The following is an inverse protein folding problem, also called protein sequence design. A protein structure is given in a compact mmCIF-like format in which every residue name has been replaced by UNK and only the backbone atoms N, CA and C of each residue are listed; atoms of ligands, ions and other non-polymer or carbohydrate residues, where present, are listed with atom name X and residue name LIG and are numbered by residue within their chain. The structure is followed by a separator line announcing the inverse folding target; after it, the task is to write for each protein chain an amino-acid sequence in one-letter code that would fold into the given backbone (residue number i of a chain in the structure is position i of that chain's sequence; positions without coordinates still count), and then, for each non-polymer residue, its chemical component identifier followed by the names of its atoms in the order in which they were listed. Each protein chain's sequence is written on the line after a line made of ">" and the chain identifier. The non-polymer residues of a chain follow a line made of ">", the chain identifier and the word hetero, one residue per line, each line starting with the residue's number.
data_IF_681575464109
#
_entry.id   IF_681575464109
#
_cell.length_a   1.000
_cell.length_b   1.000
_cell.length_c   1.000
_cell.angle_alpha   90.00
_cell.angle_beta   90.00
_cell.angle_gamma   90.00
#
_symmetry.space_group_name_H-M   'P 1'
#
loop_
_entity.id
_entity.type
_entity.pdbx_description
1 polymer ?
#
# COMPACT_ATOMS: atom_id res chain seq x y z
N UNK A 1 -25.78 -30.08 1.25
CA UNK A 1 -26.64 -28.98 0.54
C UNK A 1 -25.06 -27.81 -0.08
N UNK A 2 -24.20 -27.91 -0.93
CA UNK A 2 -23.09 -27.12 -1.24
C UNK A 2 -23.09 -25.75 -1.26
N UNK A 3 -22.62 -24.83 -0.52
CA UNK A 3 -23.00 -23.68 -0.60
C UNK A 3 -22.27 -22.95 -1.71
N UNK A 4 -21.90 -23.77 -2.62
CA UNK A 4 -21.58 -23.31 -4.61
C UNK A 4 -22.86 -22.82 -4.91
N UNK A 5 -23.61 -24.42 -4.94
CA UNK A 5 -25.32 -24.20 -5.87
C UNK A 5 -26.08 -22.84 -5.31
N UNK A 6 -26.19 -21.85 -4.08
CA UNK A 6 -26.72 -21.09 -3.48
C UNK A 6 -26.65 -19.88 -4.30
N UNK A 7 -24.73 -19.59 -4.40
CA UNK A 7 -24.18 -18.37 -5.02
C UNK A 7 -24.32 -18.79 -6.31
N UNK A 8 -24.19 -19.80 -7.06
CA UNK A 8 -24.90 -20.19 -8.80
C UNK A 8 -26.28 -19.72 -8.77
N UNK A 9 -27.05 -19.59 -7.79
CA UNK A 9 -28.27 -19.57 -8.10
C UNK A 9 -28.78 -17.80 -8.44
N UNK A 10 -27.98 -17.33 -7.03
CA UNK A 10 -27.66 -15.49 -7.55
C UNK A 10 -27.18 -15.14 -8.66
N UNK A 11 -26.43 -15.82 -9.39
CA UNK A 11 -25.86 -15.61 -10.70
C UNK A 11 -26.97 -15.13 -11.60
N UNK A 12 -28.07 -15.64 -11.56
CA UNK A 12 -29.33 -15.28 -12.32
C UNK A 12 -30.29 -14.43 -12.12
N UNK A 13 -29.48 -13.69 -10.84
CA UNK A 13 -30.22 -12.26 -10.85
C UNK A 13 -29.70 -11.15 -11.10
N UNK A 14 -29.92 -10.26 -11.85
CA UNK A 14 -29.55 -9.31 -12.79
C UNK A 14 -29.90 -7.99 -12.04
N UNK A 15 -28.96 -7.28 -11.44
CA UNK A 15 -29.26 -5.78 -10.85
C UNK A 15 -29.67 -4.69 -12.21
N UNK A 16 -30.80 -4.63 -12.68
CA UNK A 16 -31.25 -3.44 -13.60
C UNK A 16 -30.25 -1.85 -14.01
N UNK A 17 -29.44 -1.72 -12.65
CA UNK A 17 -28.71 -0.75 -13.54
C UNK A 17 -27.70 -0.25 -13.81
N UNK A 18 -26.93 -1.63 -14.07
CA UNK A 18 -25.87 -2.17 -14.62
C UNK A 18 -26.06 -3.26 -15.94
N UNK A 19 -27.06 -3.71 -15.55
CA UNK A 19 -27.43 -5.30 -16.19
C UNK A 19 -26.35 -6.36 -16.08
N UNK A 20 -25.57 -6.20 -15.20
CA UNK A 20 -24.83 -7.48 -14.63
C UNK A 20 -25.03 -8.06 -13.82
N UNK A 21 -25.15 -9.26 -12.87
CA UNK A 21 -25.67 -10.04 -11.96
C UNK A 21 -24.79 -9.53 -10.46
N UNK A 22 -25.55 -9.82 -9.69
CA UNK A 22 -25.09 -9.83 -8.65
C UNK A 22 -23.43 -9.88 -7.91
N UNK A 23 -23.20 -11.00 -8.42
CA UNK A 23 -21.61 -11.44 -8.20
C UNK A 23 -21.07 -10.36 -9.00
N UNK A 24 -20.99 -10.46 -10.55
CA UNK A 24 -20.54 -9.21 -11.10
C UNK A 24 -20.55 -8.57 -10.91
N UNK A 25 -21.42 -7.56 -10.81
CA UNK A 25 -21.65 -6.31 -9.65
C UNK A 25 -20.96 -5.78 -8.51
N UNK A 26 -20.39 -6.87 -7.81
CA UNK A 26 -19.85 -6.78 -6.36
C UNK A 26 -21.14 -6.21 -5.45
N UNK A 27 -22.39 -6.48 -5.51
CA UNK A 27 -23.12 -6.70 -5.07
C UNK A 27 -23.27 -7.79 -3.89
N UNK A 28 -22.86 -8.35 -3.43
CA UNK A 28 -22.79 -9.20 -2.47
C UNK A 28 -21.47 -9.34 -1.69
N UNK A 29 -21.39 -9.41 -0.68
CA UNK A 29 -20.35 -9.89 0.09
C UNK A 29 -20.19 -11.17 0.69
N UNK A 30 -19.14 -11.83 1.02
CA UNK A 30 -18.82 -13.49 0.80
C UNK A 30 -19.44 -13.50 2.47
N UNK A 31 -20.68 -13.07 3.17
CA UNK A 31 -20.97 -13.33 4.61
C UNK A 31 -22.49 -14.00 4.02
N UNK A 32 -22.32 -15.16 3.19
CA UNK A 32 -23.79 -15.47 2.70
C UNK A 32 -24.41 -16.71 4.06
N UNK A 33 -24.54 -16.62 4.67
CA UNK A 33 -24.39 -17.53 5.59
C UNK A 33 -26.12 -18.77 5.78
N UNK A 34 -25.81 -20.20 6.19
CA UNK A 34 -26.33 -21.24 5.30
C UNK A 34 -27.00 -22.05 6.74
N UNK A 35 -28.06 -22.14 7.79
CA UNK A 35 -28.17 -23.05 8.73
C UNK A 35 -29.47 -23.84 8.06
N UNK A 36 -29.78 -25.31 7.31
CA UNK A 36 -30.77 -25.81 6.86
C UNK A 36 -31.16 -25.33 5.84
N UNK A 37 -32.33 -24.93 5.92
CA UNK A 37 -33.50 -23.61 4.72
C UNK A 37 -33.65 -23.03 4.79
N UNK A 38 -32.40 -21.87 5.67
CA UNK A 38 -32.36 -20.51 5.92
C UNK A 38 -31.24 -20.24 5.60
N UNK A 39 -31.53 -19.36 4.05
CA UNK A 39 -30.18 -18.43 3.92
C UNK A 39 -30.11 -16.75 4.09
N UNK A 40 -29.63 -16.52 4.90
CA UNK A 40 -28.70 -15.06 5.32
C UNK A 40 -27.95 -14.13 4.37
N UNK A 41 -28.03 -13.34 3.70
CA UNK A 41 -26.95 -12.70 2.79
C UNK A 41 -27.28 -10.96 2.93
N UNK A 42 -26.46 -10.20 2.52
CA UNK A 42 -26.29 -8.76 2.69
C UNK A 42 -26.21 -8.32 1.42
N UNK A 43 -27.33 -8.11 0.26
CA UNK A 43 -26.76 -7.10 -0.81
C UNK A 43 -26.49 -5.73 -0.47
N UNK A 44 -25.46 -5.18 -1.38
CA UNK A 44 -24.90 -4.00 -1.39
C UNK A 44 -25.67 -2.99 -2.48
N UNK A 45 -26.45 -2.19 -2.18
CA UNK A 45 -27.21 -1.38 -2.86
C UNK A 45 -26.57 0.15 -3.13
N UNK A 46 -26.05 0.95 -4.28
CA UNK A 46 -25.58 2.12 -4.57
C UNK A 46 -26.05 3.48 -3.43
N UNK A 47 -27.65 3.17 -3.12
CA UNK A 47 -28.27 4.03 -2.69
C UNK A 47 -29.16 3.27 -1.90
N UNK A 48 -29.74 4.08 -0.14
CA UNK A 48 -30.84 4.14 0.55
C UNK A 48 -32.15 3.70 -0.09
N UNK A 49 -32.25 4.53 -1.13
CA UNK A 49 -33.64 4.76 -1.84
C UNK A 49 -33.39 4.16 -3.53
N UNK A 50 -32.73 3.19 -3.50
CA UNK A 50 -32.22 2.21 -4.99
C UNK A 50 -33.83 1.89 -5.47
N UNK A 51 -34.05 2.20 -6.66
CA UNK A 51 -35.36 2.11 -7.45
C UNK A 51 -35.58 0.57 -7.43
N UNK A 52 -34.48 -0.11 -7.74
CA UNK A 52 -34.42 -1.54 -7.94
C UNK A 52 -34.68 -2.68 -6.85
N UNK A 53 -34.08 -1.73 -5.65
CA UNK A 53 -33.51 -2.97 -4.51
C UNK A 53 -35.04 -3.83 -4.12
N UNK A 54 -36.24 -3.12 -4.28
CA UNK A 54 -37.39 -4.16 -3.87
C UNK A 54 -37.16 -5.53 -4.72
N UNK A 55 -37.23 -5.13 -6.34
CA UNK A 55 -37.29 -6.14 -7.20
C UNK A 55 -36.13 -7.32 -7.28
N UNK A 56 -34.82 -6.63 -7.14
CA UNK A 56 -33.93 -7.18 -6.43
C UNK A 56 -33.72 -8.30 -5.51
N UNK A 57 -34.04 -7.57 -4.29
CA UNK A 57 -34.55 -9.07 -3.18
C UNK A 57 -35.40 -9.64 -3.78
N UNK A 58 -36.22 -9.42 -4.02
CA UNK A 58 -37.47 -10.55 -4.53
C UNK A 58 -36.88 -11.96 -5.62
N UNK A 59 -36.20 -11.42 -6.67
CA UNK A 59 -35.93 -11.89 -7.64
C UNK A 59 -34.62 -12.90 -6.98
N UNK A 60 -33.88 -12.22 -6.06
CA UNK A 60 -32.94 -13.28 -5.17
C UNK A 60 -33.52 -14.25 -4.38
N UNK A 61 -34.25 -14.10 -3.98
CA UNK A 61 -35.83 -15.02 -3.42
C UNK A 61 -36.14 -15.98 -4.33
N UNK A 62 -36.78 -15.41 -5.10
CA UNK A 62 -37.38 -16.41 -6.46
C UNK A 62 -35.81 -17.36 -7.05
N UNK A 63 -35.06 -16.91 -6.85
CA UNK A 63 -33.84 -17.86 -7.08
C UNK A 63 -33.72 -18.86 -6.84
N UNK A 64 -33.53 -18.21 -5.30
CA UNK A 64 -33.24 -19.89 -4.57
C UNK A 64 -33.94 -20.42 -4.61
N UNK A 65 -35.10 -20.07 -4.53
CA UNK A 65 -36.69 -21.18 -4.76
C UNK A 65 -36.51 -21.63 -5.48
N UNK A 66 -35.97 -21.24 -6.85
CA UNK A 66 -36.31 -22.32 -8.35
C UNK A 66 -34.80 -22.77 -8.40
N UNK A 67 -34.12 -22.62 -8.60
CA UNK A 67 -32.71 -22.76 -8.53
C UNK A 67 -32.47 -24.09 -7.61
N UNK A 68 -32.49 -23.88 -6.02
CA UNK A 68 -31.78 -24.86 -5.21
C UNK A 68 -32.62 -25.43 -4.51
N UNK A 69 -33.79 -24.93 -3.95
CA UNK A 69 -34.44 -25.65 -3.34
C UNK A 69 -36.00 -25.02 -2.52
N UNK A 70 -37.96 -25.52 -3.26
CA UNK A 70 -38.32 -24.60 -3.22
C UNK A 70 -39.07 -24.46 -1.17
N UNK A 71 -38.18 -24.47 -0.29
CA UNK A 71 -38.33 -24.47 0.88
C UNK A 71 -37.51 -23.29 1.63
N UNK A 72 -36.53 -23.03 0.52
CA UNK A 72 -35.80 -21.73 1.31
C UNK A 72 -36.52 -20.85 1.64
N UNK A 73 -35.73 -20.25 2.99
CA UNK A 73 -36.17 -19.30 3.81
C UNK A 73 -35.45 -18.08 3.43
N UNK A 74 -35.01 -17.53 2.39
CA UNK A 74 -34.28 -16.02 2.32
C UNK A 74 -34.17 -15.11 2.97
N UNK A 75 -33.33 -14.81 4.79
CA UNK A 75 -33.01 -13.84 5.17
C UNK A 75 -32.08 -12.57 4.51
N UNK A 76 -32.83 -11.66 3.73
CA UNK A 76 -32.05 -10.76 2.88
C UNK A 76 -31.88 -9.79 4.05
N UNK A 77 -30.68 -9.35 4.35
CA UNK A 77 -30.55 -7.70 4.84
C UNK A 77 -30.10 -7.02 3.94
N UNK A 78 -30.31 -5.66 3.87
CA UNK A 78 -29.83 -4.90 2.39
C UNK A 78 -28.41 -4.22 3.56
N UNK A 79 -27.65 -3.88 3.25
CA UNK A 79 -26.57 -3.01 2.99
C UNK A 79 -26.44 -1.91 1.78
N UNK A 80 -25.85 -0.98 2.26
CA UNK A 80 -25.85 -0.03 1.61
C UNK A 80 -24.38 0.28 1.20
N UNK A 81 -23.84 0.65 -0.47
CA UNK A 81 -22.00 1.04 -0.68
C UNK A 81 -22.74 2.92 -0.52
N UNK A 82 -21.89 3.01 1.06
CA UNK A 82 -21.87 4.15 1.12
C UNK A 82 -20.75 4.69 0.40
N UNK A 83 -21.23 5.19 -1.09
CA UNK A 83 -20.46 6.08 -1.82
C UNK A 83 -20.25 7.67 -1.41
N UNK A 84 -19.40 7.25 -0.73
CA UNK A 84 -18.76 8.49 -0.84
C UNK A 84 -18.76 9.84 -1.90
N UNK A 85 -20.34 10.71 -1.63
CA UNK A 85 -20.31 11.40 -2.67
C UNK A 85 -19.47 12.48 -2.50
N UNK A 86 -18.85 12.23 -4.06
CA UNK A 86 -17.64 13.40 -4.28
C UNK A 86 -18.28 14.79 -4.00
N UNK A 87 -18.56 15.01 -2.67
CA UNK A 87 -19.19 16.43 -1.99
C UNK A 87 -18.32 17.01 -0.72
N UNK A 88 -17.56 17.03 -0.06
CA UNK A 88 -16.62 17.47 0.55
C UNK A 88 -16.66 16.73 2.03
N UNK A 89 -15.92 15.34 2.04
CA UNK A 89 -15.04 15.06 2.78
C UNK A 89 -13.40 15.08 2.53
N UNK A 90 -12.94 16.31 1.89
CA UNK A 90 -11.51 16.30 2.39
C UNK A 90 -10.80 16.33 3.48
N UNK A 91 -11.11 15.63 4.67
CA UNK A 91 -9.78 15.74 5.53
C UNK A 91 -9.30 14.21 5.15
N UNK A 92 -8.40 14.20 4.14
CA UNK A 92 -7.40 12.99 4.52
C UNK A 92 -6.83 12.69 5.51
N UNK A 93 -7.84 11.48 5.60
CA UNK A 93 -7.10 10.36 7.07
C UNK A 93 -5.63 11.10 8.16
N UNK A 94 -4.77 11.40 6.49
CA UNK A 94 -3.57 11.84 7.19
C UNK A 94 -2.91 13.20 6.87
N UNK A 95 -3.05 14.27 7.74
CA UNK A 95 -2.38 15.37 7.76
C UNK A 95 -1.21 15.59 7.62
N UNK A 96 -0.39 15.54 6.43
CA UNK A 96 1.06 15.16 6.07
C UNK A 96 0.77 16.96 4.90
N UNK A 97 1.99 17.52 4.81
CA UNK A 97 2.83 18.30 3.67
C UNK A 97 2.80 17.69 2.80
N UNK A 98 3.76 16.61 2.69
CA UNK A 98 4.00 15.56 1.51
C UNK A 98 3.77 14.35 1.66
N UNK A 99 2.80 13.59 1.46
CA UNK A 99 2.37 12.04 0.72
C UNK A 99 3.19 11.18 -0.18
N UNK A 100 3.87 10.77 -0.28
CA UNK A 100 5.23 10.15 -0.91
C UNK A 100 5.31 8.77 -1.21
N UNK A 101 4.42 8.18 -2.34
CA UNK A 101 5.01 6.55 -2.18
C UNK A 101 6.05 5.97 -2.63
N UNK A 102 6.61 5.16 -2.25
CA UNK A 102 8.32 4.80 -2.97
C UNK A 102 7.72 3.40 -3.64
N UNK A 103 7.94 3.55 -4.85
CA UNK A 103 7.54 2.17 -5.58
C UNK A 103 8.73 1.51 -6.06
N UNK A 104 8.81 0.43 -6.31
CA UNK A 104 9.59 -0.34 -7.75
C UNK A 104 8.94 -1.70 -8.60
N UNK A 105 9.45 -1.29 -9.62
CA UNK A 105 8.68 -2.38 -10.91
C UNK A 105 9.26 -3.88 -10.23
N UNK A 106 10.32 -4.06 -9.71
CA UNK A 106 10.83 -5.01 -8.96
C UNK A 106 10.56 -5.34 -7.67
N UNK A 107 10.77 -6.66 -7.05
CA UNK A 107 10.97 -7.06 -5.99
C UNK A 107 12.80 -7.52 -5.68
N UNK A 108 13.03 -6.61 -4.64
CA UNK A 108 14.58 -7.18 -3.99
C UNK A 108 15.54 -6.06 -4.93
N UNK A 109 15.26 -4.75 -5.52
CA UNK A 109 16.20 -3.82 -5.90
C UNK A 109 16.03 -2.61 -4.50
N UNK A 110 15.86 -3.30 -3.42
CA UNK A 110 16.26 -2.58 -2.00
C UNK A 110 15.46 -1.41 -1.61
N UNK A 111 13.72 -1.35 -2.14
CA UNK A 111 13.01 -0.60 -1.74
C UNK A 111 12.48 -0.22 -0.57
N UNK A 112 12.44 -0.57 0.06
CA UNK A 112 12.36 -0.59 1.83
C UNK A 112 13.80 -0.41 2.25
N UNK A 113 14.51 -0.70 2.39
CA UNK A 113 15.92 -0.41 2.57
C UNK A 113 16.04 1.28 2.45
N UNK A 114 15.80 1.87 1.18
CA UNK A 114 15.84 3.36 0.65
C UNK A 114 14.75 3.83 1.33
N UNK A 115 13.52 3.36 1.79
CA UNK A 115 12.31 4.41 2.41
C UNK A 115 12.68 4.23 3.95
N UNK A 116 13.28 3.03 4.47
CA UNK A 116 13.55 3.06 5.74
C UNK A 116 14.53 4.25 6.00
N UNK A 117 16.16 4.62 5.55
CA UNK A 117 16.64 5.38 5.72
C UNK A 117 16.20 6.71 5.08
N UNK A 118 15.58 6.66 4.53
CA UNK A 118 15.21 8.31 3.43
C UNK A 118 14.06 8.89 4.55
N UNK A 119 13.16 7.78 5.22
CA UNK A 119 12.56 8.02 6.67
C UNK A 119 13.31 8.08 7.70
N UNK A 120 14.40 8.37 8.12
CA UNK A 120 15.58 8.25 9.07
C UNK A 120 15.83 9.66 8.66
N UNK A 121 16.53 9.92 7.68
CA UNK A 121 17.43 11.18 6.97
C UNK A 121 16.72 12.37 7.22
N UNK A 122 14.83 12.60 6.87
CA UNK A 122 14.22 13.10 6.89
C UNK A 122 14.13 13.73 8.97
N UNK A 123 13.90 12.74 9.60
CA UNK A 123 13.47 12.46 10.86
C UNK A 123 15.08 13.91 11.49
N UNK A 124 16.13 13.06 10.90
CA UNK A 124 17.22 14.04 11.54
C UNK A 124 17.22 15.54 10.87
N UNK A 125 16.53 15.42 9.68
CA UNK A 125 16.67 16.56 9.00
C UNK A 125 15.87 17.96 9.54
N UNK A 126 14.72 17.18 10.89
CA UNK A 126 14.26 17.62 11.96
C UNK A 126 12.69 17.87 11.39
N UNK A 127 12.49 17.12 10.07
CA UNK A 127 11.23 16.95 9.95
C UNK A 127 9.96 15.65 10.75
N UNK A 128 8.74 16.23 11.15
CA UNK A 128 7.80 14.99 11.37
C UNK A 128 7.63 13.92 10.36
N UNK A 129 7.68 12.86 10.60
CA UNK A 129 7.66 12.15 9.22
C UNK A 129 6.67 10.72 10.19
N UNK A 130 6.29 10.56 9.45
CA UNK A 130 5.70 9.16 9.22
C UNK A 130 5.30 8.32 8.25
N UNK A 131 5.77 6.95 8.66
CA UNK A 131 6.06 5.63 7.58
C UNK A 131 5.00 4.52 7.68
N UNK A 132 4.72 4.32 6.60
CA UNK A 132 3.16 3.18 6.55
C UNK A 132 4.12 2.21 5.50
N UNK A 133 4.21 1.07 6.08
CA UNK A 133 4.43 -0.35 5.43
C UNK A 133 3.76 -0.89 4.82
N UNK A 134 3.23 -0.94 3.51
CA UNK A 134 2.61 -1.41 2.60
C UNK A 134 2.32 -2.90 2.06
N UNK A 135 3.24 -3.18 2.33
CA UNK A 135 4.55 -4.20 1.65
C UNK A 135 3.80 -5.67 2.53
N UNK A 136 2.53 -5.97 1.84
CA UNK A 136 1.82 -7.03 3.29
C UNK A 136 2.60 -8.48 2.62
N UNK A 137 3.08 -8.58 2.01
CA UNK A 137 3.73 -9.99 1.47
C UNK A 137 5.24 -10.20 1.78
N UNK A 138 5.49 -8.88 2.68
CA UNK A 138 7.20 -8.62 3.07
C UNK A 138 7.52 -7.52 3.86
N UNK A 139 6.61 -7.49 5.17
CA UNK A 139 6.93 -6.43 5.96
C UNK A 139 7.91 -6.21 6.57
N UNK A 140 8.72 -5.37 6.04
CA UNK A 140 10.35 -5.34 6.25
C UNK A 140 10.45 -3.91 7.26
N UNK A 141 10.16 -3.05 7.16
CA UNK A 141 10.31 -2.52 8.13
C UNK A 141 10.23 -2.61 9.09
N UNK A 142 9.90 -3.19 10.25
CA UNK A 142 9.31 -3.47 11.48
C UNK A 142 10.65 -4.12 11.96
N UNK A 143 11.35 -5.07 11.17
CA UNK A 143 12.75 -5.13 11.82
C UNK A 143 14.13 -4.50 11.13
N UNK A 144 13.91 -3.45 10.42
CA UNK A 144 14.85 -2.21 9.56
C UNK A 144 14.93 -1.34 10.91
N UNK A 145 13.73 -1.43 11.91
CA UNK A 145 13.87 -0.18 13.20
C UNK A 145 13.82 -0.68 14.47
N UNK A 146 14.44 -2.36 14.33
CA UNK A 146 14.14 -3.12 15.41
C UNK A 146 13.14 -2.88 16.18
N UNK A 147 11.83 -3.08 15.67
CA UNK A 147 10.35 -3.04 16.46
C UNK A 147 9.76 -4.21 16.05
N UNK A 148 10.15 -5.60 15.44
CA UNK A 148 9.55 -6.80 14.95
C UNK A 148 8.61 -6.88 16.37
N UNK A 149 8.85 -6.90 17.51
CA UNK A 149 8.22 -7.34 18.79
C UNK A 149 7.35 -6.06 19.37
N UNK A 150 7.29 -4.84 18.90
CA UNK A 150 6.34 -4.08 19.33
C UNK A 150 5.00 -4.18 18.86
N UNK A 151 4.07 -4.10 19.64
CA UNK A 151 2.50 -3.94 19.48
C UNK A 151 2.32 -2.71 19.69
N UNK A 152 1.80 -1.88 18.40
CA UNK A 152 0.87 -0.72 18.45
C UNK A 152 -0.61 -0.97 19.66
N UNK A 153 -0.83 0.05 20.35
CA UNK A 153 -2.17 0.28 21.12
C UNK A 153 -2.94 1.18 20.89
N UNK A 154 -4.28 1.25 21.56
CA UNK A 154 -4.88 1.76 21.13
C UNK A 154 -5.18 2.92 22.10
N UNK A 155 -5.38 4.23 21.44
CA UNK A 155 -5.61 6.03 22.35
C UNK A 155 -7.33 5.44 22.09
N UNK A 156 -7.79 6.85 23.06
CA UNK A 156 -9.04 7.25 22.81
C UNK A 156 -9.14 8.63 22.60
N UNK A 157 -9.31 9.30 21.15
CA UNK A 157 -9.28 10.26 20.99
C UNK A 157 -10.65 11.18 20.45
N UNK A 158 -10.99 11.79 20.99
CA UNK A 158 -12.55 12.54 20.08
C UNK A 158 -13.63 11.14 20.59
N UNK A 159 -13.53 10.49 21.03
CA UNK A 159 -14.41 9.70 21.19
C UNK A 159 -14.28 8.30 20.27
N UNK A 160 -13.41 8.47 19.14
CA UNK A 160 -12.56 7.26 18.74
C UNK A 160 -11.72 6.24 19.19
N UNK A 161 -11.64 5.21 18.53
CA UNK A 161 -10.30 4.33 18.63
C UNK A 161 -9.12 4.51 18.24
N UNK A 162 -8.60 4.84 18.19
CA UNK A 162 -6.92 5.09 17.14
C UNK A 162 -6.14 4.10 17.51
N UNK A 163 -5.05 3.65 16.34
CA UNK A 163 -4.09 3.11 16.63
C UNK A 163 -2.63 4.06 16.71
N UNK A 164 -2.10 3.80 17.70
CA UNK A 164 -1.20 4.74 18.15
C UNK A 164 -0.31 3.99 17.80
N UNK A 165 0.91 4.91 16.56
CA UNK A 165 1.71 4.58 15.94
C UNK A 165 2.99 4.30 16.53
N UNK A 166 4.09 3.04 16.18
CA UNK A 166 4.95 2.99 16.69
C UNK A 166 5.97 3.58 16.67
N UNK A 167 6.62 4.68 17.57
CA UNK A 167 7.88 5.64 17.21
C UNK A 167 9.32 5.43 17.45
N UNK A 168 10.10 5.42 16.46
CA UNK A 168 11.30 4.69 16.35
C UNK A 168 12.08 5.74 15.71
N UNK A 169 13.47 5.96 16.37
CA UNK A 169 14.51 7.00 15.63
C UNK A 169 14.12 8.56 14.96
N UNK A 170 12.79 9.05 15.86
CA UNK A 170 12.21 9.99 15.07
C UNK A 170 10.76 9.66 14.10
N UNK A 171 10.68 8.20 13.58
CA UNK A 171 9.93 7.98 13.00
C UNK A 171 8.89 7.44 12.98
N UNK A 172 7.17 7.72 13.23
CA UNK A 172 5.70 7.00 13.28
C UNK A 172 5.91 6.49 12.45
N UNK A 173 5.44 5.06 12.99
CA UNK A 173 5.42 3.90 11.53
C UNK A 173 4.35 2.95 12.08
N UNK A 174 3.75 2.78 11.13
CA UNK A 174 3.11 1.66 11.23
C UNK A 174 3.22 0.24 9.70
N UNK A 175 3.30 -0.69 10.12
CA UNK A 175 3.01 -1.76 9.28
C UNK A 175 1.90 -3.11 9.66
N UNK A 176 1.39 -3.39 8.61
CA UNK A 176 1.05 -4.51 8.91
C UNK A 176 1.38 -5.57 9.28
N UNK A 177 2.97 -5.95 9.77
CA UNK A 177 3.52 -7.18 10.07
C UNK A 177 3.38 -7.07 11.51
N UNK A 178 3.15 -5.85 12.25
CA UNK A 178 2.88 -5.57 13.34
C UNK A 178 1.80 -6.43 14.29
N UNK A 179 0.51 -6.62 13.20
CA UNK A 179 -0.67 -7.69 13.34
C UNK A 179 -0.81 -8.83 12.87
N UNK A 180 0.43 -9.70 12.79
CA UNK A 180 0.67 -10.48 11.57
C UNK A 180 1.50 -11.21 12.50
N UNK A 181 0.76 -12.74 13.16
CA UNK A 181 1.88 -13.78 13.85
C UNK A 181 3.30 -14.01 12.79
N UNK A 182 4.44 -13.99 12.84
CA UNK A 182 5.37 -14.01 11.50
C UNK A 182 5.59 -15.55 11.42
N UNK A 183 4.92 -16.41 12.17
CA UNK A 183 5.16 -17.74 12.21
C UNK A 183 3.53 -18.50 11.19
N UNK A 184 2.70 -17.27 11.14
CA UNK A 184 1.49 -17.88 10.43
C UNK A 184 0.99 -17.31 9.14
N UNK A 185 1.45 -18.67 8.51
CA UNK A 185 1.22 -18.05 6.75
C UNK A 185 -0.30 -17.24 7.08
N UNK A 186 -0.12 -16.08 6.73
CA UNK A 186 -1.48 -15.67 6.68
C UNK A 186 -2.02 -15.37 5.07
N UNK A 187 -2.88 -16.17 4.78
CA UNK A 187 -3.34 -15.71 3.02
C UNK A 187 -4.09 -14.31 2.79
N UNK A 188 -3.23 -13.43 2.78
CA UNK A 188 -3.80 -11.64 2.38
C UNK A 188 -4.80 -12.09 0.65
N UNK A 189 -5.95 -11.73 0.89
CA UNK A 189 -6.94 -12.25 -0.36
C UNK A 189 -7.11 -10.41 -0.83
N UNK A 190 -7.28 -10.10 -1.69
CA UNK A 190 -6.78 -8.79 -2.34
C UNK A 190 -8.00 -7.78 -1.55
N UNK A 191 -9.01 -8.11 -1.64
CA UNK A 191 -9.84 -7.04 -0.58
C UNK A 191 -9.37 -6.94 0.82
N UNK A 192 -9.08 -8.08 1.42
CA UNK A 192 -8.50 -8.41 3.20
C UNK A 192 -7.44 -7.31 3.45
N UNK A 193 -6.56 -7.57 2.31
CA UNK A 193 -4.98 -6.51 2.42
C UNK A 193 -5.36 -5.08 2.31
N UNK A 194 -6.58 -4.68 0.77
CA UNK A 194 -6.75 -3.29 1.08
C UNK A 194 -7.99 -2.68 2.24
N UNK A 195 -8.24 -3.59 2.84
CA UNK A 195 -8.98 -2.97 3.65
C UNK A 195 -8.42 -2.86 5.10
N UNK A 196 -6.99 -3.71 5.14
CA UNK A 196 -6.38 -3.50 6.58
C UNK A 196 -5.01 -2.30 6.20
N UNK A 197 -4.89 -1.92 4.99
CA UNK A 197 -4.06 -0.87 5.00
C UNK A 197 -4.66 0.53 5.07
N UNK A 198 -6.60 0.46 4.38
CA UNK A 198 -6.84 1.42 4.72
C UNK A 198 -7.60 1.80 6.37
N UNK A 199 -7.46 0.78 6.79
CA UNK A 199 -7.27 1.37 8.66
C UNK A 199 -5.94 1.48 8.73
N UNK A 200 -4.94 1.28 8.70
CA UNK A 200 -3.78 1.67 9.32
C UNK A 200 -3.51 3.25 8.86
N UNK A 201 -4.82 3.74 7.67
CA UNK A 201 -4.68 4.94 7.35
C UNK A 201 -5.54 5.70 7.73
N UNK A 202 -6.85 5.37 8.35
CA UNK A 202 -7.65 6.12 8.90
C UNK A 202 -8.01 6.04 9.91
N UNK A 203 -7.43 5.10 10.65
CA UNK A 203 -8.05 4.92 12.17
C UNK A 203 -6.62 4.81 12.83
N UNK A 204 -5.33 5.58 12.45
CA UNK A 204 -4.38 5.60 13.34
C UNK A 204 -4.20 6.96 13.71
N UNK A 205 -3.83 7.40 14.67
CA UNK A 205 -3.01 8.32 15.84
C UNK A 205 -1.66 9.39 14.91
N UNK A 206 -1.38 9.29 13.19
CA UNK A 206 -0.34 9.83 12.64
C UNK A 206 -0.42 11.51 13.65
N UNK A 207 -1.53 12.57 13.93
CA UNK A 207 -1.43 13.67 14.33
C UNK A 207 -0.51 14.24 13.12
N UNK A 208 -0.21 15.74 13.21
CA UNK A 208 0.42 16.86 12.03
C UNK A 208 1.96 16.16 11.76
N UNK A 209 1.81 15.79 10.48
CA UNK A 209 3.13 15.60 9.68
C UNK A 209 3.86 16.39 8.45
N UNK A 210 5.13 16.44 8.53
CA UNK A 210 5.60 17.04 7.21
C UNK A 210 5.87 16.21 6.28
N UNK A 211 5.82 15.19 6.37
CA UNK A 211 6.12 13.70 5.29
C UNK A 211 5.44 12.60 5.58
N UNK A 212 5.32 11.74 5.35
CA UNK A 212 4.15 10.58 5.20
C UNK A 212 4.91 9.89 3.72
N UNK A 213 5.62 8.98 3.86
CA UNK A 213 6.54 7.99 3.45
C UNK A 213 5.05 6.57 3.43
N UNK A 214 5.07 5.91 2.21
CA UNK A 214 4.60 4.69 2.00
C UNK A 214 5.34 3.76 1.17
N UNK A 215 5.71 2.43 1.72
CA UNK A 215 6.35 1.60 0.99
C UNK A 215 5.34 0.65 0.73
N UNK A 216 5.42 0.73 -0.74
CA UNK A 216 4.53 -0.02 -1.51
C UNK A 216 5.12 -1.07 -2.08
N UNK A 217 4.15 -2.39 -1.86
CA UNK A 217 4.41 -3.79 -2.64
C UNK A 217 5.24 -3.35 -3.60
N UNK A 218 6.36 -4.21 -4.21
CA UNK A 218 6.83 -4.20 -5.31
C UNK A 218 5.81 -4.55 -6.96
N UNK A 219 6.29 -4.18 -8.09
CA UNK A 219 5.30 -4.31 -8.80
C UNK A 219 4.07 -3.45 -8.90
N UNK A 220 3.10 -3.87 -9.73
CA UNK A 220 1.88 -2.92 -9.82
C UNK A 220 0.21 -4.21 -9.60
N UNK A 221 0.09 -3.83 -8.34
CA UNK A 221 -1.06 -4.57 -7.35
C UNK A 221 -2.02 -3.96 -7.55
N UNK A 222 -3.27 -4.28 -7.05
CA UNK A 222 -4.51 -3.81 -6.71
C UNK A 222 -4.54 -2.47 -5.62
N UNK A 223 -3.15 -3.04 -4.37
CA UNK A 223 -2.30 -2.30 -3.35
C UNK A 223 -2.57 -0.60 -3.78
N UNK A 224 -1.83 -0.95 -5.07
CA UNK A 224 -1.80 0.20 -5.56
C UNK A 224 -2.22 1.54 -5.71
N UNK A 225 -3.52 0.53 -6.24
CA UNK A 225 -5.09 1.75 -7.09
C UNK A 225 -5.55 1.94 -5.68
N UNK A 226 -5.32 1.30 -4.69
CA UNK A 226 -6.27 1.08 -3.28
C UNK A 226 -5.60 2.50 -2.62
N UNK A 227 -4.39 2.19 -2.62
CA UNK A 227 -3.69 3.74 -2.00
C UNK A 227 -3.71 4.83 -2.33
N UNK A 228 -3.60 4.72 -3.72
CA UNK A 228 -3.90 6.23 -5.38
C UNK A 228 -5.14 6.41 -4.42
N UNK A 229 -6.30 5.99 -4.63
CA UNK A 229 -7.46 6.41 -4.23
C UNK A 229 -8.04 6.48 -2.86
N UNK A 230 -7.49 6.16 -1.51
CA UNK A 230 -7.64 6.94 -0.16
C UNK A 230 -6.99 7.50 0.02
N UNK A 231 -5.42 7.85 -1.29
CA UNK A 231 -4.33 9.09 -0.45
C UNK A 231 -4.46 9.94 -1.58
N UNK A 232 -4.27 11.23 -1.06
CA UNK A 232 -3.96 12.17 -2.05
C UNK A 232 -2.36 12.35 -1.49
N UNK A 233 -1.71 11.73 -2.75
CA UNK A 233 -0.53 11.51 -3.11
C UNK A 233 0.19 12.22 -3.63
N UNK A 234 1.34 13.76 -3.12
CA UNK A 234 1.95 14.66 -3.22
C UNK A 234 3.03 13.78 -4.79
N UNK A 235 3.82 12.94 -4.74
CA UNK A 235 4.54 12.24 -5.82
C UNK A 235 4.36 10.89 -5.35
N UNK A 236 5.24 10.18 -6.44
CA UNK A 236 6.32 9.11 -6.07
C UNK A 236 7.78 8.93 -6.64
N UNK A 237 8.33 8.34 -5.70
CA UNK A 237 10.01 8.19 -5.73
C UNK A 237 9.72 6.66 -6.82
N UNK A 238 10.43 6.56 -7.71
CA UNK A 238 10.78 4.98 -8.34
C UNK A 238 11.85 4.55 -7.81
N UNK A 239 12.64 3.70 -7.41
CA UNK A 239 13.60 3.12 -7.13
C UNK A 239 14.00 1.49 -7.52
N UNK A 240 14.94 1.43 -8.62
CA UNK A 240 15.73 0.81 -9.54
C UNK A 240 17.04 0.58 -8.98
N UNK A 241 17.50 -0.36 -9.49
CA UNK A 241 19.26 -1.04 -9.58
C UNK A 241 19.53 -0.73 -11.83
N UNK A 242 20.90 -0.18 -11.47
CA UNK A 242 21.32 -0.55 -12.92
C UNK A 242 21.29 -1.38 -14.12
N UNK A 243 20.75 -2.69 -13.45
CA UNK A 243 20.24 -3.80 -13.99
C UNK A 243 18.99 -4.02 -15.12
N UNK A 244 19.35 -3.94 -16.59
CA UNK A 244 18.39 -3.91 -17.65
C UNK A 244 16.90 -4.73 -17.42
N UNK A 245 16.86 -5.53 -16.75
CA UNK A 245 15.74 -6.41 -16.49
C UNK A 245 14.85 -5.81 -15.31
N UNK A 246 15.35 -4.45 -14.46
CA UNK A 246 14.99 -3.94 -13.19
C UNK A 246 14.97 -2.73 -13.97
N UNK A 247 15.46 -2.01 -14.96
CA UNK A 247 14.73 -0.84 -15.83
C UNK A 247 13.86 -1.28 -16.60
N UNK A 248 13.54 -2.14 -17.44
CA UNK A 248 12.24 -2.22 -18.04
C UNK A 248 10.89 -2.10 -17.15
N UNK A 249 11.02 -3.25 -15.55
CA UNK A 249 10.32 -3.02 -15.20
C UNK A 249 10.20 -1.67 -14.16
N UNK A 250 10.83 -1.21 -13.53
CA UNK A 250 11.01 0.44 -13.08
C UNK A 250 10.27 1.77 -13.89
N UNK A 251 10.21 1.44 -15.79
CA UNK A 251 9.31 2.04 -16.79
C UNK A 251 8.06 1.87 -16.85
N UNK A 252 7.01 0.99 -16.18
CA UNK A 252 6.59 0.30 -16.57
C UNK A 252 5.48 0.92 -15.00
N UNK A 253 6.39 0.73 -14.00
CA UNK A 253 5.74 1.70 -12.93
C UNK A 253 5.45 2.99 -12.63
N UNK A 254 6.79 3.82 -14.01
CA UNK A 254 6.34 5.32 -14.09
C UNK A 254 5.39 4.95 -15.04
N UNK A 255 4.99 4.33 -16.35
CA UNK A 255 4.20 4.36 -16.81
C UNK A 255 2.30 4.64 -16.38
N UNK A 256 2.67 3.49 -14.98
CA UNK A 256 1.45 3.31 -14.31
C UNK A 256 1.01 4.56 -13.79
N UNK A 257 1.79 5.60 -12.85
CA UNK A 257 1.85 6.94 -12.30
C UNK A 257 1.36 7.42 -13.23
N UNK A 258 1.64 7.94 -14.29
CA UNK A 258 1.47 8.61 -15.50
C UNK A 258 0.13 8.57 -16.37
N UNK A 259 -0.24 7.60 -16.35
CA UNK A 259 -1.83 6.88 -16.59
C UNK A 259 -2.29 8.36 -16.47
N UNK A 260 -3.23 9.05 -17.41
CA UNK A 260 -4.69 9.79 -16.95
C UNK A 260 -5.61 9.13 -15.87
N UNK A 261 -5.77 8.05 -15.68
CA UNK A 261 -6.49 7.62 -14.52
C UNK A 261 -5.83 7.52 -13.40
N UNK A 262 -4.79 7.68 -12.76
CA UNK A 262 -4.00 7.27 -12.21
C UNK A 262 -3.02 9.33 -11.55
N UNK A 263 -2.45 9.58 -12.64
CA UNK A 263 -2.08 10.65 -12.75
C UNK A 263 -1.23 11.31 -11.45
N UNK A 264 -0.39 10.73 -11.16
CA UNK A 264 0.03 11.12 -9.62
C UNK A 264 1.86 11.45 -10.13
N UNK A 265 2.23 12.55 -9.78
CA UNK A 265 3.46 13.45 -10.29
C UNK A 265 4.61 11.95 -10.00
N UNK A 266 5.49 12.24 -10.96
CA UNK A 266 7.01 11.36 -10.21
C UNK A 266 8.03 12.72 -9.76
N UNK A 267 8.39 12.25 -9.02
CA UNK A 267 9.12 12.93 -8.27
C UNK A 267 10.97 12.98 -8.62
N UNK A 268 11.19 11.74 -9.01
CA UNK A 268 12.34 11.04 -9.35
C UNK A 268 12.56 9.40 -9.10
N UNK A 269 13.66 9.81 -9.80
CA UNK A 269 14.44 8.23 -9.54
C UNK A 269 14.87 8.04 -8.31
N UNK A 270 15.59 7.00 -7.81
CA UNK A 270 16.70 6.62 -7.20
C UNK A 270 17.39 5.03 -7.56
N UNK A 271 18.99 5.43 -8.29
CA UNK A 271 19.46 4.37 -8.53
C UNK A 271 20.02 3.45 -7.17
N UNK A 272 19.62 2.37 -6.83
CA UNK A 272 20.39 1.72 -5.88
C UNK A 272 21.26 0.80 -6.44
N UNK A 273 22.11 0.30 -5.19
CA UNK A 273 23.05 -1.26 -5.90
C UNK A 273 24.00 -0.13 -6.82
N UNK A 274 24.71 1.07 -7.43
CA UNK A 274 24.87 1.65 -8.46
C UNK A 274 26.39 1.38 -8.71
N UNK A 275 26.99 0.93 -7.53
CA UNK A 275 28.30 0.88 -7.57
C UNK A 275 28.74 0.21 -6.06
N UNK A 276 29.53 -1.06 -6.41
CA UNK A 276 30.56 -1.07 -5.05
C UNK A 276 32.47 -0.42 -4.81
N UNK A 277 32.45 -0.13 -4.09
CA UNK A 277 34.00 -0.10 -3.37
C UNK A 277 34.75 -0.82 -1.99
N UNK A 278 35.05 -1.24 -2.45
CA UNK A 278 36.66 -2.21 -1.36
C UNK A 278 36.54 -1.36 -0.53
N UNK A 279 36.64 -1.63 0.74
CA UNK A 279 37.66 -1.06 1.31
C UNK A 279 38.96 -0.87 1.41
N UNK A 280 39.66 -1.88 1.19
CA UNK A 280 41.19 -1.95 0.69
C UNK A 280 41.47 -1.09 -1.00
N UNK A 281 40.68 -0.20 -1.24
CA UNK A 281 40.62 0.16 -2.27
C UNK A 281 39.40 1.67 -2.53
N UNK A 282 39.68 2.04 -1.80
CA UNK A 282 38.90 2.89 -1.57
C UNK A 282 38.14 4.27 -3.03
N UNK A 283 39.33 4.58 -4.00
CA UNK A 283 39.21 4.63 -4.97
C UNK A 283 38.48 4.48 -6.05
N UNK A 284 38.42 2.78 -5.82
CA UNK A 284 38.17 1.92 -7.15
C UNK A 284 36.34 2.16 -7.04
N UNK A 285 35.75 1.98 -8.26
CA UNK A 285 34.43 1.74 -8.11
C UNK A 285 33.76 0.51 -9.01
N UNK A 286 33.29 -0.38 -8.75
CA UNK A 286 32.56 -1.80 -9.77
C UNK A 286 31.37 -1.88 -9.75
N UNK A 287 31.10 -1.65 -10.87
CA UNK A 287 29.65 -1.62 -11.37
C UNK A 287 29.22 -3.01 -11.30
N UNK A 288 29.08 -3.59 -10.42
CA UNK A 288 28.57 -4.99 -10.25
C UNK A 288 27.21 -5.74 -11.13
N UNK A 289 26.21 -4.29 -11.29
CA UNK A 289 24.97 -4.32 -11.65
C UNK A 289 24.77 -3.98 -13.17
N UNK A 290 25.45 -3.21 -13.62
CA UNK A 290 25.62 -2.34 -14.52
C UNK A 290 26.02 -0.83 -14.28
N UNK A 291 26.30 -0.11 -15.15
CA UNK A 291 26.69 1.36 -14.53
C UNK A 291 25.62 2.58 -15.75
N UNK A 292 25.31 3.14 -14.57
CA UNK A 292 24.54 4.63 -14.76
C UNK A 292 22.82 4.21 -15.77
N UNK A 293 22.87 2.79 -15.54
CA UNK A 293 21.45 2.66 -16.09
C UNK A 293 19.82 3.03 -15.85
N UNK A 294 20.18 3.04 -14.23
CA UNK A 294 19.02 4.22 -13.42
C UNK A 294 18.73 5.98 -13.91
N UNK A 295 20.48 6.24 -14.02
CA UNK A 295 20.63 7.72 -14.78
C UNK A 295 19.89 7.73 -16.11
N UNK A 296 19.90 6.97 -17.09
CA UNK A 296 20.00 7.04 -18.08
C UNK A 296 18.59 7.33 -18.40
N UNK A 297 17.65 5.99 -17.87
CA UNK A 297 16.88 5.78 -17.78
C UNK A 297 15.82 7.23 -17.06
N UNK A 298 16.30 7.63 -16.47
CA UNK A 298 15.87 8.79 -15.84
C UNK A 298 15.29 10.25 -16.49
N UNK A 299 16.91 9.98 -17.71
CA UNK A 299 17.01 11.27 -18.27
C UNK A 299 16.61 11.11 -19.59
N UNK A 300 16.13 9.76 -20.40
CA UNK A 300 15.16 9.31 -21.23
C UNK A 300 14.01 9.47 -20.83
N UNK A 301 13.73 9.37 -19.54
CA UNK A 301 11.98 9.93 -18.83
C UNK A 301 11.66 11.10 -18.46
N UNK A 302 12.81 11.85 -18.91
CA UNK A 302 13.05 13.67 -18.63
C UNK A 302 11.98 13.17 -16.72
N UNK A 303 12.64 12.59 -15.82
CA UNK A 303 12.52 12.82 -14.83
C UNK A 303 13.33 12.43 -13.65
N UNK A 304 13.39 13.85 -12.61
CA UNK A 304 14.69 13.94 -12.12
C UNK A 304 15.24 12.58 -12.01
N UNK A 305 16.83 12.49 -11.59
CA UNK A 305 17.94 11.51 -10.90
C UNK A 305 17.66 11.83 -9.39
N UNK A 306 17.16 11.55 -8.23
CA UNK A 306 16.92 11.77 -6.60
C UNK A 306 18.66 11.57 -6.46
N UNK A 307 19.32 10.59 -6.43
CA UNK A 307 20.11 9.84 -6.12
C UNK A 307 21.17 8.52 -6.58
N UNK A 308 22.27 8.30 -6.23
CA UNK A 308 23.03 6.92 -6.84
C UNK A 308 23.34 6.44 -5.60
N UNK A 309 22.68 5.15 -4.81
CA UNK A 309 23.10 4.87 -3.30
C UNK A 309 24.28 3.68 -3.86
N UNK A 310 25.91 3.36 -3.43
CA UNK A 310 26.53 2.53 -3.21
C UNK A 310 25.39 1.12 -3.12
N UNK A 311 26.53 -0.33 -3.40
CA UNK A 311 26.21 -1.06 -2.88
C UNK A 311 27.32 -1.33 -1.34
N UNK A 312 26.91 -1.33 -0.49
CA UNK A 312 27.75 -0.93 0.77
C UNK A 312 27.03 -2.12 1.87
N UNK A 313 28.04 -2.85 2.76
CA UNK A 313 27.84 -4.33 3.52
C UNK A 313 27.53 -3.42 4.70
N UNK A 314 27.61 -1.89 5.32
CA UNK A 314 26.66 -1.40 6.47
C UNK A 314 25.13 -0.79 5.97
N UNK A 315 24.69 -0.98 4.69
CA UNK A 315 23.51 -0.94 4.43
C UNK A 315 22.54 -1.96 4.78
N UNK A 316 23.32 -3.62 4.25
CA UNK A 316 22.94 -4.77 5.07
C UNK A 316 22.76 -5.05 6.12
N UNK A 317 23.92 -4.92 6.47
CA UNK A 317 23.90 -5.06 8.48
C UNK A 317 23.05 -3.63 9.55
N UNK A 318 23.05 -2.79 8.91
CA UNK A 318 22.28 -1.21 9.55
C UNK A 318 20.62 -2.17 9.58
N UNK A 319 20.50 -2.59 8.40
CA UNK A 319 19.00 -3.28 7.66
C UNK A 319 18.64 -4.40 8.49
N UNK A 320 19.69 -5.55 8.66
CA UNK A 320 19.43 -6.42 9.45
C UNK A 320 19.50 -6.69 11.25
N UNK A 321 20.33 -5.33 11.57
CA UNK A 321 20.81 -5.37 12.55
C UNK A 321 18.85 -4.13 13.25
N UNK A 322 18.29 -3.35 12.44
CA UNK A 322 17.57 -2.69 12.45
C UNK A 322 18.24 -1.32 13.22
N UNK A 323 19.43 -1.05 12.26
CA UNK A 323 19.99 0.60 12.73
C UNK A 323 20.25 0.94 11.10
N UNK A 324 18.99 1.41 10.26
CA UNK A 324 19.86 2.29 9.47
C UNK A 324 20.32 3.01 9.42
N UNK A 325 21.68 2.92 8.10
CA UNK A 325 22.82 3.76 7.59
C UNK A 325 22.43 5.03 8.40
N UNK A 326 21.39 5.59 7.74
CA UNK A 326 21.37 6.88 7.62
C UNK A 326 21.37 7.71 9.23
N UNK A 327 21.06 6.87 10.83
CA UNK A 327 21.53 6.90 11.72
C UNK A 327 23.36 7.42 12.06
N UNK A 328 23.97 6.72 10.80
CA UNK A 328 25.34 7.22 10.62
C UNK A 328 26.12 8.30 10.49
N UNK A 329 26.27 9.39 11.16
CA UNK A 329 26.49 10.44 10.72
C UNK A 329 27.91 10.60 10.43
N UNK A 330 28.22 11.62 8.87
CA UNK A 330 29.18 10.61 8.34
C UNK A 330 29.55 9.34 7.41
N UNK A 331 28.67 8.88 7.53
CA UNK A 331 29.24 7.35 6.73
C UNK A 331 28.62 8.14 5.43
N UNK A 332 29.74 7.46 4.41
CA UNK A 332 29.30 7.97 2.92
C UNK A 332 27.85 7.55 2.25
N UNK A 333 27.14 6.30 3.11
CA UNK A 333 26.20 6.29 2.29
C UNK A 333 24.98 7.06 2.79
N UNK A 334 25.09 7.37 4.10
CA UNK A 334 24.16 8.07 5.04
C UNK A 334 24.02 9.48 4.33
N UNK A 335 25.53 10.31 3.78
CA UNK A 335 25.54 11.63 3.02
C UNK A 335 24.46 11.60 1.82
N UNK A 336 24.34 10.57 1.34
CA UNK A 336 23.72 10.19 0.07
C UNK A 336 22.36 10.34 0.25
N UNK A 337 22.23 9.42 1.17
CA UNK A 337 20.07 9.52 2.13
C UNK A 337 20.06 11.36 2.08
N UNK A 338 20.88 11.52 3.14
CA UNK A 338 20.51 12.89 3.35
C UNK A 338 20.39 14.03 2.00
N UNK A 339 21.57 13.61 0.91
CA UNK A 339 21.64 14.56 -0.43
C UNK A 339 19.83 14.18 -1.00
N UNK A 340 19.74 13.00 -1.45
CA UNK A 340 17.95 12.54 -1.41
C UNK A 340 17.24 13.53 -0.36
N UNK A 341 16.80 13.13 0.48
CA UNK A 341 16.36 14.26 1.36
C UNK A 341 16.18 15.79 1.18
N UNK A 342 17.42 16.19 0.99
CA UNK A 342 17.62 17.48 0.86
C UNK A 342 16.94 17.84 -0.98
N UNK A 343 17.29 16.95 -1.62
CA UNK A 343 16.33 17.25 -2.99
C UNK A 343 14.86 17.61 -2.75
N UNK A 344 14.39 16.48 -1.60
CA UNK A 344 12.89 16.59 -1.62
C UNK A 344 12.14 17.86 -0.93
N UNK A 345 13.46 18.73 -0.52
CA UNK A 345 13.26 19.56 0.23
C UNK A 345 12.62 20.84 -1.13
N UNK A 346 12.71 20.83 -2.22
CA UNK A 346 12.55 21.62 -3.02
C UNK A 346 12.22 21.12 -4.47
N UNK A 347 11.07 19.89 -3.93
CA UNK A 347 9.87 19.92 -4.75
C UNK A 347 8.72 20.05 -4.26
#
# INVERSE_FOLDING_TARGET
>A
MYPQQRIDALRHVRYPGTGKNLIESGMLEDDIRISGFEVSFSPIFPKDNDPFMKSVLKASEVALQTYVDPNIVANIHTKFSVQHSAVSRQSSAIHAKHVIAIHSGKGGVGKSTVTANLAVALAQAGYRVGLLDADIHGPSIPKMFRCEDARPYSVEEDGRTLIEPIEQYGVKMLSIGFFVNPESAVIWRGGMASNAIKQLIEDAHWGELDYFLIDLPPGTSDIHLTLISELRLTGVIVVTTPQPVALVDARKGVEMFRNEKVNVPILGLIENMSWFTPAELPENKYYIFGKDGGKDLAEELGIPLLGQIPLVQSIREGGDEGLPVALQAGHPAAIEFDRIAAKLLNC
#
